data_IF_450141324461
#
_entry.id   IF_450141324461
#
_cell.length_a   1.000
_cell.length_b   1.000
_cell.length_c   1.000
_cell.angle_alpha   90.00
_cell.angle_beta   90.00
_cell.angle_gamma   90.00
#
_symmetry.space_group_name_H-M   'P 1'
#
loop_
_entity.id
_entity.type
_entity.pdbx_description
1 polymer ?
#
# COMPACT_ATOMS: atom_id res chain seq x y z
N UNK A 1 10.12 21.20 -0.34
CA UNK A 1 11.40 22.56 -0.25
C UNK A 1 12.16 21.90 -1.12
N UNK A 2 11.85 21.70 -2.69
CA UNK A 2 12.65 20.89 -3.35
C UNK A 2 14.33 20.45 -3.14
N UNK A 3 14.04 19.50 -1.87
CA UNK A 3 15.23 18.72 -1.86
C UNK A 3 14.95 17.43 -2.66
N UNK A 4 15.86 16.46 -2.99
CA UNK A 4 16.42 15.38 -3.75
C UNK A 4 15.28 14.33 -3.29
N UNK A 5 14.12 13.93 -3.88
CA UNK A 5 13.24 13.12 -3.40
C UNK A 5 14.01 11.20 -3.19
N UNK A 6 14.77 10.91 -3.88
CA UNK A 6 15.79 10.24 -3.78
C UNK A 6 16.37 9.56 -2.47
N UNK A 7 16.67 10.91 -1.95
CA UNK A 7 17.59 10.79 -0.49
C UNK A 7 16.69 10.10 0.61
N UNK A 8 15.46 10.88 0.31
CA UNK A 8 13.78 10.68 1.16
C UNK A 8 13.31 9.40 0.64
N UNK A 9 13.50 8.75 -0.31
CA UNK A 9 12.60 7.67 -0.77
C UNK A 9 13.22 6.26 -1.07
N UNK A 10 13.98 6.44 -1.43
CA UNK A 10 14.93 5.62 -1.98
C UNK A 10 16.69 4.92 -1.54
N UNK A 11 16.34 4.73 -0.23
CA UNK A 11 17.33 4.17 0.38
C UNK A 11 17.11 2.92 0.84
N UNK A 12 18.44 1.85 1.38
CA UNK A 12 17.93 0.61 1.79
C UNK A 12 16.76 0.42 2.88
N UNK A 13 15.86 -0.43 2.47
CA UNK A 13 15.31 -0.81 3.48
C UNK A 13 13.82 0.33 3.36
N UNK A 14 13.86 1.17 2.54
CA UNK A 14 12.59 2.03 2.46
C UNK A 14 11.39 1.66 1.56
N UNK A 15 11.23 0.24 0.84
CA UNK A 15 10.16 -0.24 0.67
C UNK A 15 10.29 -2.17 1.36
N UNK A 16 9.98 -1.71 2.27
CA UNK A 16 9.75 -3.36 2.86
C UNK A 16 8.30 -3.75 2.27
N UNK A 17 8.22 -4.94 1.77
CA UNK A 17 7.21 -6.16 0.91
C UNK A 17 6.79 -6.83 1.65
N UNK A 18 6.02 -7.19 1.49
CA UNK A 18 5.24 -8.08 2.36
C UNK A 18 4.62 -9.47 1.88
N UNK A 19 4.27 -10.02 1.48
CA UNK A 19 3.24 -11.25 0.79
C UNK A 19 2.36 -10.42 -0.01
N UNK A 20 2.00 -10.98 -1.20
CA UNK A 20 0.91 -10.55 -1.91
C UNK A 20 -0.22 -11.43 -1.88
N UNK A 21 -1.55 -10.82 -2.56
CA UNK A 21 -2.97 -11.65 -2.09
C UNK A 21 -2.94 -11.55 -3.90
N UNK A 22 -2.65 -12.58 -4.74
CA UNK A 22 -3.21 -12.96 -6.11
C UNK A 22 -4.83 -12.65 -6.25
N UNK A 23 -4.87 -11.88 -7.55
CA UNK A 23 -5.96 -11.04 -8.16
C UNK A 23 -6.52 -12.28 -8.11
N UNK A 24 -6.37 -13.48 -9.23
CA UNK A 24 -7.32 -14.23 -9.55
C UNK A 24 -8.07 -14.98 -8.59
N UNK A 25 -7.91 -14.73 -7.31
CA UNK A 25 -9.11 -15.06 -6.77
C UNK A 25 -10.30 -14.29 -6.63
N UNK A 26 -10.62 -13.22 -7.41
CA UNK A 26 -11.61 -12.51 -7.50
C UNK A 26 -11.81 -12.54 -8.90
N UNK A 27 -13.20 -13.10 -8.66
CA UNK A 27 -14.03 -12.99 -10.26
C UNK A 27 -13.60 -12.16 -11.35
N UNK A 28 -13.50 -11.90 -13.08
CA UNK A 28 -13.09 -10.92 -13.61
C UNK A 28 -14.03 -9.61 -13.66
N UNK A 29 -15.47 -9.99 -13.01
CA UNK A 29 -16.53 -9.22 -12.87
C UNK A 29 -16.08 -8.07 -11.82
N UNK A 30 -15.59 -8.69 -10.99
CA UNK A 30 -14.92 -7.98 -9.56
C UNK A 30 -13.91 -6.71 -9.56
N UNK A 31 -12.78 -6.93 -10.98
CA UNK A 31 -11.92 -5.94 -11.22
C UNK A 31 -12.47 -4.85 -10.70
N UNK A 32 -13.35 -3.87 -11.49
CA UNK A 32 -13.95 -2.93 -11.07
C UNK A 32 -14.08 -2.42 -9.68
N UNK A 33 -14.62 -3.21 -9.21
CA UNK A 33 -14.66 -3.33 -7.73
C UNK A 33 -13.82 -3.24 -6.89
N UNK A 34 -12.94 -4.39 -7.05
CA UNK A 34 -11.69 -4.45 -5.97
C UNK A 34 -11.03 -2.93 -5.53
N UNK A 35 -10.85 -2.00 -6.56
CA UNK A 35 -10.29 -1.19 -5.61
C UNK A 35 -11.40 0.03 -5.29
N UNK A 36 -12.05 -0.32 -5.00
CA UNK A 36 -13.20 0.24 -4.18
C UNK A 36 -13.65 -0.33 -2.53
N UNK A 37 -12.83 -1.19 -2.22
CA UNK A 37 -13.44 -1.97 -0.96
C UNK A 37 -12.14 -2.36 -0.33
N UNK A 38 -10.71 -2.07 -0.77
CA UNK A 38 -10.02 -2.34 -0.16
C UNK A 38 -9.61 -1.36 1.04
N UNK A 39 -9.75 -2.19 2.40
CA UNK A 39 -9.20 -1.60 3.19
C UNK A 39 -7.30 -1.38 4.01
N UNK A 40 -6.94 -0.85 4.27
CA UNK A 40 -5.77 -0.61 4.74
C UNK A 40 -5.89 0.10 6.39
N UNK A 41 -4.85 -0.87 6.98
CA UNK A 41 -5.00 -0.47 8.66
C UNK A 41 -3.54 -0.84 8.54
N UNK A 42 -3.04 0.32 9.53
CA UNK A 42 -1.61 0.14 10.07
C UNK A 42 -1.42 0.24 11.84
N UNK A 43 -0.65 -0.57 12.27
CA UNK A 43 -1.10 -0.12 14.17
C UNK A 43 0.61 -0.06 14.13
N UNK A 44 1.00 1.07 14.98
CA UNK A 44 2.05 0.82 15.93
C UNK A 44 2.45 0.84 17.07
N UNK A 45 2.80 -0.25 17.57
CA UNK A 45 2.84 -0.23 19.11
C UNK A 45 1.94 -1.13 19.42
N UNK A 46 0.71 -1.54 18.71
CA UNK A 46 -0.80 -1.81 18.86
C UNK A 46 -1.68 -0.31 19.14
N UNK A 47 -1.09 0.62 18.47
CA UNK A 47 -2.17 1.89 18.62
C UNK A 47 -2.20 2.31 16.95
N UNK A 48 -3.45 2.13 16.71
CA UNK A 48 -3.86 2.70 15.60
C UNK A 48 -3.22 3.65 15.09
N UNK A 49 -2.20 3.43 13.96
CA UNK A 49 -1.78 4.47 13.39
C UNK A 49 -2.38 5.38 12.10
N UNK A 50 -2.50 4.63 11.24
CA UNK A 50 -3.41 4.88 9.87
C UNK A 50 -4.21 3.87 9.57
N UNK A 51 -5.46 4.77 8.77
CA UNK A 51 -6.79 3.51 8.24
C UNK A 51 -6.94 4.62 7.41
N UNK A 52 -7.47 3.43 6.37
CA UNK A 52 -8.17 4.44 4.99
C UNK A 52 -8.49 3.39 3.92
N UNK A 53 -9.33 3.58 3.09
CA UNK A 53 -10.04 2.66 2.15
C UNK A 53 -9.42 2.97 0.70
N UNK A 54 -9.20 2.41 -0.27
CA UNK A 54 -9.35 2.59 -1.67
C UNK A 54 -10.44 3.40 -2.18
N UNK A 55 -11.68 3.18 -1.78
CA UNK A 55 -12.36 4.11 -1.97
C UNK A 55 -12.25 6.10 -1.62
N UNK A 56 -11.29 6.10 -1.11
CA UNK A 56 -10.82 7.34 -0.61
C UNK A 56 -9.61 7.80 -1.58
N UNK A 57 -9.02 7.07 -2.67
CA UNK A 57 -8.50 7.39 -3.53
C UNK A 57 -8.57 8.40 -4.09
N UNK A 58 -7.57 9.85 -4.70
CA UNK A 58 -8.17 10.90 -5.55
C UNK A 58 -7.80 9.88 -6.89
N UNK A 59 -6.74 9.03 -7.04
CA UNK A 59 -6.83 8.34 -8.48
C UNK A 59 -6.99 6.99 -8.17
N UNK A 60 -7.87 6.20 -8.77
CA UNK A 60 -8.47 4.94 -8.29
C UNK A 60 -7.24 3.99 -9.19
N UNK A 61 -6.57 2.57 -8.75
CA UNK A 61 -6.11 1.98 -8.77
C UNK A 61 -5.27 1.62 -10.26
N UNK A 62 -6.64 1.17 -10.72
CA UNK A 62 -6.56 0.64 -12.44
C UNK A 62 -6.52 2.13 -13.13
N UNK A 63 -7.17 3.36 -13.17
CA UNK A 63 -6.87 4.40 -14.09
C UNK A 63 -4.87 5.04 -13.09
N UNK A 64 -4.78 4.52 -12.25
CA UNK A 64 -3.56 5.33 -11.89
C UNK A 64 -2.44 4.40 -12.72
N UNK A 65 -2.72 2.63 -12.87
CA UNK A 65 -1.76 2.01 -13.71
C UNK A 65 -1.81 2.09 -15.48
N UNK A 66 -2.82 2.58 -15.48
CA UNK A 66 -2.87 3.07 -16.76
C UNK A 66 -2.68 3.86 -16.93
N UNK A 67 -2.62 5.12 -16.68
CA UNK A 67 -1.42 6.56 -16.36
C UNK A 67 -0.42 6.49 -16.66
N UNK A 68 0.45 5.61 -15.38
CA UNK A 68 1.56 5.23 -15.76
C UNK A 68 2.19 4.70 -16.76
N UNK A 69 1.30 3.32 -17.39
CA UNK A 69 1.87 2.73 -18.63
C UNK A 69 1.84 3.76 -19.43
N UNK A 70 1.63 4.67 -19.74
CA UNK A 70 1.74 5.47 -20.72
C UNK A 70 3.54 6.26 -20.85
N UNK A 71 3.67 6.12 -19.70
CA UNK A 71 5.19 7.23 -19.69
C UNK A 71 6.21 5.21 -19.36
N UNK A 72 5.82 4.20 -18.56
CA UNK A 72 6.34 3.37 -18.40
C UNK A 72 6.09 1.68 -18.92
N UNK A 73 7.03 1.01 -19.00
CA UNK A 73 7.16 -0.27 -20.11
C UNK A 73 6.53 -1.25 -18.65
N UNK A 74 5.51 -1.29 -18.04
CA UNK A 74 5.49 -2.03 -17.04
C UNK A 74 5.59 -3.46 -17.80
N UNK A 75 6.18 -4.00 -16.51
CA UNK A 75 6.48 -5.91 -16.71
C UNK A 75 5.64 -7.14 -15.38
N UNK A 76 5.93 -7.46 -15.59
CA UNK A 76 5.49 -8.74 -14.37
C UNK A 76 6.75 -8.72 -13.44
N UNK A 77 5.77 -8.40 -12.06
CA UNK A 77 7.19 -7.77 -10.80
C UNK A 77 7.19 -6.94 -10.63
N UNK A 78 7.09 -5.95 -11.37
CA UNK A 78 6.64 -4.34 -11.20
C UNK A 78 5.98 -3.85 -9.81
N UNK A 79 6.37 -3.12 -8.77
CA UNK A 79 5.46 -3.06 -7.68
C UNK A 79 5.47 -1.19 -7.91
N UNK A 80 3.37 -0.73 -7.63
CA UNK A 80 3.15 0.18 -7.90
C UNK A 80 2.55 0.56 -6.66
N UNK A 81 3.34 2.03 -6.10
CA UNK A 81 2.70 2.22 -4.54
C UNK A 81 1.69 3.32 -5.12
N UNK A 82 1.06 2.97 -4.34
CA UNK A 82 -0.45 3.87 -4.44
C UNK A 82 -0.87 4.78 -4.13
N UNK A 83 -0.16 5.61 -2.98
CA UNK A 83 0.11 6.15 -2.06
C UNK A 83 -0.33 5.70 -0.63
N UNK A 84 -0.69 6.50 0.68
CA UNK A 84 -1.07 6.04 2.04
C UNK A 84 -1.69 6.81 2.40
N UNK A 85 -3.13 6.59 3.63
CA UNK A 85 -3.89 7.26 3.59
C UNK A 85 -3.07 8.61 4.82
N UNK A 86 -3.99 9.30 5.56
CA UNK A 86 -3.92 10.00 6.59
C UNK A 86 -2.78 9.07 8.05
N UNK A 87 -2.01 10.11 8.60
CA UNK A 87 -1.71 9.49 10.17
C UNK A 87 0.00 8.81 9.33
N UNK A 88 0.96 9.76 8.87
CA UNK A 88 2.44 9.16 8.52
C UNK A 88 2.79 10.10 9.56
N UNK A 89 3.61 9.19 10.58
CA UNK A 89 4.75 9.85 11.81
C UNK A 89 5.75 8.96 11.42
N UNK A 90 6.65 9.86 12.50
CA UNK A 90 8.19 8.93 12.38
C UNK A 90 7.69 7.50 13.29
N UNK A 91 9.21 6.79 12.29
CA UNK A 91 9.49 5.55 13.22
C UNK A 91 10.85 5.28 14.26
N UNK A 92 10.61 5.13 15.10
CA UNK A 92 12.12 4.59 15.75
C UNK A 92 11.94 3.62 15.80
N UNK A 93 13.85 2.69 16.00
CA UNK A 93 14.18 1.74 16.06
C UNK A 93 13.46 0.91 17.41
N UNK A 94 13.02 -0.13 17.12
CA UNK A 94 12.14 -1.20 18.33
C UNK A 94 10.53 -1.09 17.71
N UNK A 95 10.03 0.06 17.15
CA UNK A 95 9.08 0.52 16.90
C UNK A 95 8.19 -1.26 16.29
N UNK A 96 6.82 -1.79 16.72
CA UNK A 96 6.48 -3.11 15.85
C UNK A 96 5.64 -2.55 15.02
N UNK A 97 4.82 -3.04 13.97
CA UNK A 97 4.19 -2.53 12.78
C UNK A 97 3.74 -3.02 12.83
N UNK A 98 2.33 -3.25 12.63
CA UNK A 98 1.09 -4.45 11.96
C UNK A 98 0.23 -3.81 11.18
N UNK A 99 0.28 -4.43 9.88
CA UNK A 99 -0.22 -3.66 8.47
C UNK A 99 -1.39 -4.55 8.16
N UNK A 100 -2.42 -4.87 8.15
CA UNK A 100 -3.61 -5.41 7.46
C UNK A 100 -4.12 -4.76 6.08
N UNK A 101 -4.64 -6.04 5.49
CA UNK A 101 -5.41 -5.83 3.91
C UNK A 101 -6.56 -5.81 4.14
N UNK A 102 -7.59 -5.72 3.68
CA UNK A 102 -8.85 -6.82 3.51
C UNK A 102 -9.62 -6.28 2.53
N UNK A 103 -10.89 -6.67 2.38
CA UNK A 103 -11.81 -6.57 1.12
C UNK A 103 -13.06 -6.65 1.62
N UNK A 104 -13.74 -5.52 2.04
CA UNK A 104 -15.35 -5.13 3.08
C UNK A 104 -14.26 -5.75 3.85
N UNK A 105 -14.69 -6.30 5.05
CA UNK A 105 -14.72 -6.91 6.11
C UNK A 105 -14.03 -7.85 6.47
N UNK A 106 -13.19 -8.69 5.49
CA UNK A 106 -12.53 -9.88 4.98
C UNK A 106 -10.98 -9.35 5.36
N UNK A 107 -10.92 -10.20 6.27
CA UNK A 107 -8.64 -9.77 5.68
C UNK A 107 -8.15 -10.71 5.42
N UNK A 108 -7.67 -10.10 4.34
CA UNK A 108 -7.20 -10.93 3.19
C UNK A 108 -5.84 -10.99 3.47
N UNK A 109 -4.61 -10.52 4.44
CA UNK A 109 -3.02 -10.19 4.61
C UNK A 109 -2.83 -9.15 5.64
N UNK A 110 -2.49 -9.81 6.87
CA UNK A 110 -1.83 -9.51 7.66
C UNK A 110 -0.36 -9.42 7.81
N UNK A 111 0.81 -8.53 8.32
CA UNK A 111 2.12 -8.37 8.45
C UNK A 111 2.52 -7.59 9.42
N UNK A 112 3.55 -8.19 9.98
CA UNK A 112 4.05 -7.89 11.32
C UNK A 112 5.98 -7.53 10.75
N UNK A 113 5.94 -6.11 11.38
CA UNK A 113 7.58 -5.79 10.96
C UNK A 113 8.03 -5.21 12.21
N UNK A 114 9.46 -5.03 12.19
CA UNK A 114 10.22 -3.95 13.16
C UNK A 114 11.18 -3.56 12.72
N UNK A 115 11.24 -1.90 13.27
CA UNK A 115 12.25 -0.85 12.84
C UNK A 115 13.49 -1.47 13.39
N UNK A 116 14.53 -1.34 12.40
CA UNK A 116 15.87 -2.35 12.71
C UNK A 116 16.55 -0.78 12.78
#
# INVERSE_FOLDING_TARGET
>A
KGHPWERAKSFDGACPLTGFVSVPQFSSDDWQSIGLDLGLKLEKNGQLQQQGSSADMLFAILPLIAHMSEHFSLQPGDVILTGTPAGVGPLEQGDNLSCTLSLANDVLLTSESTVL
#
